data_IF_587676908813
#
_entry.id   IF_587676908813
#
_cell.length_a   1.000
_cell.length_b   1.000
_cell.length_c   1.000
_cell.angle_alpha   90.00
_cell.angle_beta   90.00
_cell.angle_gamma   90.00
#
_symmetry.space_group_name_H-M   'P 1'
#
loop_
_entity.id
_entity.type
_entity.pdbx_description
1 polymer ?
#
# COMPACT_ATOMS: atom_id res chain seq x y z
N UNK A 1 -0.21 3.56 -41.25
CA UNK A 1 -1.08 3.45 -40.14
C UNK A 1 -1.05 3.76 -38.97
N UNK A 2 -1.71 5.17 -38.39
CA UNK A 2 -2.11 5.39 -37.24
C UNK A 2 -2.74 4.31 -36.68
N UNK A 3 -1.52 3.54 -35.45
CA UNK A 3 -2.05 2.85 -34.02
C UNK A 3 -2.89 3.64 -33.34
N UNK A 4 -4.33 3.82 -33.65
CA UNK A 4 -5.33 4.27 -32.45
C UNK A 4 -4.71 3.53 -31.32
N UNK A 5 -4.37 4.55 -30.80
CA UNK A 5 -4.34 3.78 -28.87
C UNK A 5 -5.48 3.43 -28.81
N UNK A 6 -5.35 1.89 -27.77
CA UNK A 6 -6.61 1.37 -27.43
C UNK A 6 -7.49 2.33 -26.25
N UNK A 7 -8.60 2.71 -26.46
CA UNK A 7 -8.91 3.73 -25.61
C UNK A 7 -9.38 2.74 -23.76
N UNK A 8 -9.64 3.94 -23.11
CA UNK A 8 -9.44 3.43 -21.72
C UNK A 8 -11.03 2.97 -21.00
N UNK A 9 -11.65 2.21 -21.20
CA UNK A 9 -12.79 2.26 -20.09
C UNK A 9 -12.92 2.15 -18.81
N UNK A 10 -13.73 3.10 -18.23
CA UNK A 10 -13.56 3.74 -16.86
C UNK A 10 -15.29 3.17 -16.59
N UNK A 11 -15.50 2.56 -14.97
CA UNK A 11 -16.44 1.93 -14.36
C UNK A 11 -16.75 2.35 -12.94
N UNK A 12 -17.66 2.48 -12.54
CA UNK A 12 -17.82 2.32 -10.52
C UNK A 12 -18.55 0.86 -10.36
N UNK A 13 -18.10 0.51 -9.66
CA UNK A 13 -18.37 -1.00 -8.57
C UNK A 13 -18.05 -0.61 -7.27
N UNK A 14 -19.81 -1.68 -6.54
CA UNK A 14 -19.33 -1.92 -5.33
C UNK A 14 -20.03 -2.89 -5.12
N UNK A 15 -19.58 -3.49 -3.65
CA UNK A 15 -19.98 -4.51 -3.30
C UNK A 15 -19.97 -4.98 -1.07
N UNK A 16 -21.17 -5.36 -1.17
CA UNK A 16 -21.43 -5.57 -0.20
C UNK A 16 -20.49 -6.28 1.32
N UNK A 17 -19.73 -5.64 2.26
CA UNK A 17 -19.29 -6.63 3.01
C UNK A 17 -19.55 -6.10 4.26
N UNK A 18 -20.16 -7.18 5.03
CA UNK A 18 -21.40 -7.10 6.18
C UNK A 18 -22.60 -6.36 6.59
N UNK A 19 -22.26 -5.37 7.07
CA UNK A 19 -23.22 -4.29 7.02
C UNK A 19 -22.25 -2.25 6.32
N UNK A 20 -21.66 -3.02 5.46
CA UNK A 20 -20.85 -2.12 5.05
C UNK A 20 -20.86 -2.23 3.82
N UNK A 21 -20.57 -0.82 2.80
CA UNK A 21 -20.41 -1.05 1.64
C UNK A 21 -18.94 -0.60 0.72
N UNK A 22 -17.98 -1.41 0.40
CA UNK A 22 -16.96 -0.95 -0.73
C UNK A 22 -17.50 -0.76 -1.83
N UNK A 23 -16.42 0.48 -2.10
CA UNK A 23 -16.47 1.20 -3.44
C UNK A 23 -15.37 0.99 -4.17
N UNK A 24 -15.06 1.02 -5.47
CA UNK A 24 -14.30 0.81 -6.10
C UNK A 24 -14.54 1.40 -7.64
N UNK A 25 -13.62 1.28 -8.29
CA UNK A 25 -13.11 2.12 -9.62
C UNK A 25 -12.32 1.25 -10.53
N UNK A 26 -13.32 0.21 -11.61
CA UNK A 26 -12.61 -0.36 -12.96
C UNK A 26 -12.12 0.18 -13.40
N UNK A 27 -10.77 -0.04 -14.38
CA UNK A 27 -10.52 0.47 -15.72
C UNK A 27 -10.15 -0.44 -16.23
N UNK A 28 -9.94 -0.55 -17.87
CA UNK A 28 -9.94 -1.79 -18.57
C UNK A 28 -9.50 -1.11 -19.92
N UNK A 29 -8.64 -1.82 -20.55
CA UNK A 29 -8.54 -1.63 -22.21
C UNK A 29 -9.98 -1.38 -22.81
N UNK A 30 -10.00 -0.85 -23.86
CA UNK A 30 -11.75 -1.29 -24.57
C UNK A 30 -11.18 -2.56 -25.35
N UNK A 31 -11.97 -3.02 -25.63
CA UNK A 31 -12.15 -3.99 -26.71
C UNK A 31 -12.69 -5.31 -26.52
N UNK A 32 -12.96 -6.22 -26.99
CA UNK A 32 -13.38 -7.60 -26.44
C UNK A 32 -12.31 -8.69 -25.96
N UNK A 33 -12.44 -9.84 -25.40
CA UNK A 33 -11.59 -10.60 -24.86
C UNK A 33 -11.27 -10.71 -23.21
N UNK A 34 -10.53 -11.44 -22.63
CA UNK A 34 -9.91 -11.65 -21.73
C UNK A 34 -9.01 -10.40 -21.24
N UNK A 35 -8.98 -9.88 -20.06
CA UNK A 35 -7.97 -8.87 -20.01
C UNK A 35 -7.17 -9.69 -18.08
N UNK A 36 -5.72 -9.75 -18.42
CA UNK A 36 -4.95 -9.64 -16.92
C UNK A 36 -5.44 -8.61 -16.27
N UNK A 37 -5.45 -8.81 -14.77
CA UNK A 37 -6.26 -7.87 -13.77
C UNK A 37 -4.95 -7.27 -12.70
N UNK A 38 -5.12 -6.16 -12.22
CA UNK A 38 -4.60 -5.54 -11.17
C UNK A 38 -5.39 -5.24 -10.03
N UNK A 39 -5.33 -5.86 -8.76
CA UNK A 39 -5.65 -5.14 -7.99
C UNK A 39 -5.38 -4.40 -6.64
N UNK A 40 -5.64 -2.84 -6.68
CA UNK A 40 -4.68 -2.03 -5.81
C UNK A 40 -5.34 -1.40 -4.66
N UNK A 41 -3.99 -1.91 -3.42
CA UNK A 41 -4.30 -2.07 -2.41
C UNK A 41 -3.58 -0.76 -1.68
N UNK A 42 -4.26 0.07 -1.36
CA UNK A 42 -3.97 1.51 -0.23
C UNK A 42 -3.30 1.50 0.57
N UNK A 43 -2.30 1.83 1.35
CA UNK A 43 -1.19 2.27 2.03
C UNK A 43 -2.09 2.76 3.66
N UNK A 44 -1.74 3.11 4.56
CA UNK A 44 -2.41 3.44 5.82
C UNK A 44 -2.63 4.70 5.88
N UNK A 45 -3.59 4.87 6.84
CA UNK A 45 -4.86 5.80 7.47
C UNK A 45 -5.72 5.99 6.41
N UNK A 46 -6.25 6.55 6.40
CA UNK A 46 -7.80 7.18 5.71
C UNK A 46 -7.43 7.78 4.20
N UNK A 47 -6.88 6.56 3.88
CA UNK A 47 -6.59 6.79 2.16
C UNK A 47 -7.41 6.14 1.41
N UNK A 48 -7.77 6.96 0.59
CA UNK A 48 -8.84 6.53 -0.95
C UNK A 48 -7.87 5.52 -1.72
N UNK A 49 -8.80 5.23 -2.83
CA UNK A 49 -8.78 4.27 -3.81
C UNK A 49 -7.38 4.89 -4.70
N UNK A 50 -7.28 6.27 -4.73
CA UNK A 50 -6.78 6.63 -5.73
C UNK A 50 -5.17 7.29 -4.90
N UNK A 51 -4.92 6.14 -3.49
CA UNK A 51 -4.30 6.65 -2.69
C UNK A 51 -3.61 8.30 -2.23
N UNK A 52 -4.63 8.88 -1.97
CA UNK A 52 -4.68 9.95 -1.87
C UNK A 52 -5.30 10.15 0.03
N UNK A 53 -4.72 11.05 0.65
CA UNK A 53 -4.83 10.97 2.25
C UNK A 53 -5.61 11.88 2.62
N UNK A 54 -6.62 12.48 3.23
CA UNK A 54 -7.23 13.93 3.69
C UNK A 54 -5.84 14.76 4.90
N UNK A 55 -4.60 13.56 5.61
CA UNK A 55 -3.78 14.18 5.87
C UNK A 55 -2.64 14.70 5.55
N UNK A 56 -2.38 15.02 4.02
CA UNK A 56 -1.37 15.32 3.40
C UNK A 56 -2.14 16.02 2.35
N UNK A 57 -1.56 17.34 2.30
CA UNK A 57 -1.95 18.80 1.12
C UNK A 57 -1.56 17.83 -0.27
N UNK A 58 -2.66 18.42 -0.93
CA UNK A 58 -2.75 18.17 -2.27
C UNK A 58 -3.38 16.91 -2.79
N UNK A 59 -3.37 16.24 -3.92
CA UNK A 59 -4.05 14.72 -4.45
C UNK A 59 -2.90 14.21 -4.86
N UNK A 60 -2.05 12.93 -4.35
CA UNK A 60 -1.45 11.88 -4.32
C UNK A 60 -1.90 11.50 -5.62
N UNK A 61 -2.59 10.33 -6.18
CA UNK A 61 -3.29 10.29 -7.17
C UNK A 61 -2.40 9.15 -7.69
N UNK A 62 -1.50 8.60 -7.13
CA UNK A 62 -0.67 7.60 -7.90
C UNK A 62 -1.32 6.23 -8.16
N UNK A 63 -2.14 5.87 -7.58
CA UNK A 63 -3.18 4.72 -7.91
C UNK A 63 -3.58 4.66 -9.52
N UNK A 64 -4.39 5.81 -9.67
CA UNK A 64 -5.36 6.46 -10.73
C UNK A 64 -4.36 6.52 -12.09
N UNK A 65 -2.41 7.34 -11.97
CA UNK A 65 -1.89 7.21 -13.02
C UNK A 65 -1.70 5.98 -13.32
N UNK A 66 -1.21 5.14 -12.02
CA UNK A 66 -0.63 3.98 -12.14
C UNK A 66 -1.68 2.83 -12.89
N UNK A 67 -2.72 2.84 -12.52
CA UNK A 67 -4.27 2.26 -13.43
C UNK A 67 -4.17 2.55 -14.91
N UNK A 68 -3.77 4.24 -15.24
CA UNK A 68 -3.88 4.52 -16.30
C UNK A 68 -2.94 3.77 -17.39
N UNK A 69 -1.76 3.95 -16.79
CA UNK A 69 -0.63 3.04 -17.18
C UNK A 69 -0.77 1.58 -17.46
N UNK A 70 -0.95 0.72 -16.57
CA UNK A 70 -1.71 -0.71 -16.54
C UNK A 70 -2.97 -0.75 -17.96
N UNK A 71 -3.51 0.37 -18.19
CA UNK A 71 -4.72 0.12 -19.15
C UNK A 71 -4.32 -0.23 -20.64
N UNK A 72 -3.04 1.22 -20.79
CA UNK A 72 -2.01 1.20 -22.05
C UNK A 72 -1.34 -0.08 -22.42
N UNK A 73 -1.13 -1.33 -20.97
CA UNK A 73 -0.19 -1.96 -21.14
C UNK A 73 -1.49 -3.28 -21.24
N UNK A 74 -2.48 -3.01 -21.61
CA UNK A 74 -3.37 -4.23 -21.48
C UNK A 74 -3.70 -4.96 -20.41
N UNK A 75 -3.53 -4.09 -19.30
CA UNK A 75 -4.40 -5.01 -18.23
C UNK A 75 -4.93 -4.24 -17.45
N UNK A 76 -6.33 -4.74 -16.93
CA UNK A 76 -7.26 -3.95 -16.53
C UNK A 76 -6.93 -3.80 -14.64
N UNK A 77 -7.43 -2.92 -13.61
CA UNK A 77 -7.13 -2.73 -12.81
C UNK A 77 -8.22 -2.42 -11.63
N UNK A 78 -8.42 -2.79 -10.47
CA UNK A 78 -9.48 -2.35 -9.36
C UNK A 78 -8.54 -1.63 -8.32
N UNK A 79 -8.95 -0.43 -8.31
CA UNK A 79 -8.66 0.60 -7.10
C UNK A 79 -9.96 0.46 -6.03
N UNK A 80 -9.81 0.29 -5.09
CA UNK A 80 -11.03 0.73 -3.99
C UNK A 80 -10.56 1.37 -2.52
N UNK A 81 -11.77 1.68 -2.01
CA UNK A 81 -11.62 2.76 -0.80
C UNK A 81 -11.78 1.75 0.65
N UNK A 82 -10.91 1.30 1.00
CA UNK A 82 -11.44 0.88 2.51
C UNK A 82 -12.32 1.37 2.92
N UNK A 83 -12.84 0.66 3.88
CA UNK A 83 -13.98 0.84 4.35
C UNK A 83 -14.34 2.26 5.76
N UNK A 84 -13.33 2.57 6.08
CA UNK A 84 -13.06 4.17 6.54
C UNK A 84 -12.22 4.92 6.01
N UNK A 85 -12.16 4.93 4.57
CA UNK A 85 -11.65 5.87 3.97
C UNK A 85 -12.83 6.31 2.65
N UNK A 86 -12.16 6.89 2.14
CA UNK A 86 -13.30 7.77 0.88
C UNK A 86 -14.20 8.88 1.09
N UNK A 87 -15.08 8.94 0.11
CA UNK A 87 -16.23 9.58 -0.12
C UNK A 87 -17.45 8.91 0.99
N UNK A 88 -17.39 7.95 1.09
CA UNK A 88 -18.60 6.85 1.52
C UNK A 88 -18.00 6.77 3.14
N UNK A 89 -16.80 6.94 3.52
CA UNK A 89 -16.39 6.38 4.98
C UNK A 89 -17.67 6.63 6.30
N UNK A 90 -18.05 7.89 6.08
CA UNK A 90 -19.42 7.80 7.10
C UNK A 90 -20.19 7.11 7.09
N UNK A 91 -20.38 6.78 5.92
CA UNK A 91 -21.98 5.51 5.74
C UNK A 91 -21.74 4.47 6.33
N UNK A 92 -20.35 4.34 6.48
CA UNK A 92 -19.75 3.22 7.09
C UNK A 92 -19.25 2.75 8.74
N UNK A 93 -18.91 4.17 8.95
CA UNK A 93 -18.40 4.15 10.59
C UNK A 93 -18.91 3.81 11.34
N UNK A 94 -20.22 4.05 11.43
CA UNK A 94 -21.18 2.98 12.35
C UNK A 94 -20.59 1.54 13.13
N UNK A 95 -20.69 1.09 11.44
CA UNK A 95 -20.53 -0.08 11.68
C UNK A 95 -19.12 -0.57 11.96
N UNK A 96 -17.98 0.02 11.72
CA UNK A 96 -16.61 0.04 12.00
C UNK A 96 -16.41 0.28 13.47
N UNK A 97 -16.78 1.46 14.11
CA UNK A 97 -16.01 1.51 15.43
C UNK A 97 -15.71 0.28 16.26
N UNK A 98 -14.46 0.12 16.72
CA UNK A 98 -14.02 -0.60 17.75
C UNK A 98 -14.45 -2.31 17.01
N UNK A 99 -14.38 -2.55 15.65
CA UNK A 99 -14.33 -4.06 15.28
C UNK A 99 -13.31 -3.99 13.98
N UNK A 100 -12.52 -2.66 13.52
CA UNK A 100 -11.72 -2.65 12.66
C UNK A 100 -10.43 -3.72 12.73
N UNK A 101 -9.72 -4.51 12.17
CA UNK A 101 -8.91 -5.60 12.50
C UNK A 101 -8.25 -6.08 10.95
N UNK A 102 -7.08 -6.52 11.62
CA UNK A 102 -5.97 -7.13 10.42
C UNK A 102 -7.05 -7.69 9.56
N UNK A 103 -8.07 -8.81 9.82
CA UNK A 103 -9.21 -9.37 9.22
C UNK A 103 -9.96 -8.47 8.21
N UNK A 104 -10.03 -7.67 8.96
CA UNK A 104 -11.10 -6.55 8.23
C UNK A 104 -10.63 -6.00 7.22
N UNK A 105 -9.27 -6.02 7.00
CA UNK A 105 -8.45 -5.41 5.81
C UNK A 105 -8.50 -6.74 4.73
N UNK A 106 -8.42 -8.19 5.23
CA UNK A 106 -8.13 -9.16 4.39
C UNK A 106 -9.71 -9.77 3.39
N UNK A 107 -10.47 -8.99 4.30
CA UNK A 107 -12.30 -9.38 4.54
C UNK A 107 -12.30 -8.07 2.73
N UNK A 108 -11.77 -6.90 3.02
CA UNK A 108 -12.08 -5.86 1.63
C UNK A 108 -11.14 -6.16 0.93
N UNK A 109 -10.01 -7.21 0.79
CA UNK A 109 -8.84 -7.49 -0.23
C UNK A 109 -9.77 -8.72 -1.37
N UNK A 110 -10.36 -9.86 0.01
CA UNK A 110 -10.91 -10.50 -0.94
C UNK A 110 -12.29 -10.28 -1.65
N UNK A 111 -12.88 -9.45 -1.04
CA UNK A 111 -14.06 -9.07 -1.64
C UNK A 111 -13.98 -7.86 -3.54
N UNK A 112 -12.61 -7.35 -3.22
CA UNK A 112 -12.30 -7.11 -4.02
C UNK A 112 -11.76 -7.71 -5.48
N UNK A 113 -11.24 -8.70 -5.06
CA UNK A 113 -10.50 -9.78 -5.58
C UNK A 113 -11.98 -10.57 -6.32
N UNK A 114 -12.88 -10.97 -5.27
CA UNK A 114 -14.30 -11.12 -6.29
C UNK A 114 -14.68 -10.30 -6.96
N UNK A 115 -14.61 -8.95 -6.56
CA UNK A 115 -15.56 -8.05 -7.74
C UNK A 115 -14.78 -8.02 -8.87
N UNK A 116 -13.20 -8.37 -8.86
CA UNK A 116 -12.33 -8.14 -10.67
C UNK A 116 -12.91 -9.75 -11.07
N UNK A 117 -12.91 -11.09 -10.31
CA UNK A 117 -13.45 -12.02 -10.93
C UNK A 117 -14.93 -12.42 -11.33
N UNK A 118 -15.82 -11.07 -10.57
CA UNK A 118 -17.15 -11.68 -11.18
C UNK A 118 -17.20 -10.61 -12.40
N UNK A 119 -16.33 -9.92 -13.48
CA UNK A 119 -16.29 -9.49 -14.51
C UNK A 119 -15.75 -10.46 -15.18
N UNK A 120 -16.81 -10.71 -16.56
CA UNK A 120 -16.39 -11.55 -17.52
C UNK A 120 -15.37 -11.18 -18.05
N UNK A 121 -15.45 -10.42 -18.52
CA UNK A 121 -13.72 -9.38 -19.35
C UNK A 121 -12.57 -9.87 -18.10
N UNK A 122 -12.32 -10.52 -16.83
CA UNK A 122 -11.47 -10.82 -15.95
C UNK A 122 -10.36 -12.23 -16.51
N UNK A 123 -9.05 -11.74 -16.91
CA UNK A 123 -8.68 -13.52 -16.83
C UNK A 123 -8.33 -14.37 -15.36
N UNK A 124 -9.11 -14.97 -14.59
CA UNK A 124 -8.79 -15.02 -13.47
C UNK A 124 -7.85 -15.50 -12.76
N UNK A 125 -6.93 -16.36 -14.03
CA UNK A 125 -5.89 -17.03 -13.01
C UNK A 125 -4.44 -15.62 -13.21
N UNK A 126 -5.02 -14.63 -13.97
CA UNK A 126 -3.87 -13.55 -14.52
C UNK A 126 -4.58 -12.12 -13.13
N UNK A 127 -4.52 -12.81 -12.27
CA UNK A 127 -4.92 -11.41 -11.11
C UNK A 127 -3.69 -11.53 -10.19
N UNK A 128 -3.38 -9.69 -10.23
CA UNK A 128 -2.06 -9.52 -9.59
C UNK A 128 -2.87 -8.61 -8.41
N UNK A 129 -1.30 -8.35 -7.54
CA UNK A 129 -1.88 -7.03 -6.51
C UNK A 129 -0.57 -5.67 -6.87
N UNK A 130 -1.18 -4.74 -6.70
CA UNK A 130 -0.20 -3.79 -6.37
C UNK A 130 -0.38 -3.22 -5.11
N UNK A 131 0.08 -3.02 -3.99
CA UNK A 131 0.26 -2.45 -2.74
C UNK A 131 0.99 -1.24 -3.01
N UNK A 132 0.40 -0.19 -1.80
CA UNK A 132 1.20 0.72 -1.54
C UNK A 132 1.43 0.76 0.26
N UNK A 133 2.88 0.90 0.46
CA UNK A 133 2.80 0.96 1.95
C UNK A 133 2.73 -0.05 3.13
N UNK A 134 1.71 0.30 3.55
CA UNK A 134 0.61 -0.76 4.58
C UNK A 134 0.34 -1.91 4.07
N UNK A 135 -0.12 -1.92 2.59
CA UNK A 135 -1.16 -2.51 1.56
C UNK A 135 -0.20 -3.70 1.03
N UNK A 136 1.06 -3.79 1.33
CA UNK A 136 2.07 -5.13 1.31
C UNK A 136 1.88 -5.71 2.23
N UNK A 137 1.76 -5.52 3.45
CA UNK A 137 1.03 -6.58 4.20
C UNK A 137 0.02 -7.19 4.47
N UNK A 138 -1.12 -6.36 3.98
CA UNK A 138 -2.69 -6.57 3.44
C UNK A 138 -2.72 -8.10 2.02
N UNK A 139 -1.89 -7.94 1.28
CA UNK A 139 -1.68 -8.43 0.01
C UNK A 139 -0.93 -9.83 0.44
N UNK A 140 0.20 -10.10 1.19
CA UNK A 140 1.21 -10.56 1.69
C UNK A 140 -0.09 -11.82 2.36
N UNK A 141 -0.62 -11.39 3.62
CA UNK A 141 -1.44 -11.80 4.49
C UNK A 141 -2.48 -12.28 3.64
N UNK A 142 -3.19 -12.03 2.86
CA UNK A 142 -3.72 -12.23 1.96
C UNK A 142 -3.67 -14.30 0.85
N UNK A 143 -2.03 -13.64 0.69
CA UNK A 143 -1.42 -14.76 -0.14
C UNK A 143 -1.21 -15.84 0.69
N UNK A 144 -0.75 -15.53 1.93
CA UNK A 144 -0.23 -16.52 2.29
C UNK A 144 -1.13 -17.66 2.88
N UNK A 145 -2.65 -16.80 2.97
CA UNK A 145 -3.63 -18.16 4.37
C UNK A 145 -4.54 -18.47 3.50
N UNK A 146 -4.56 -19.12 1.60
CA UNK A 146 -4.86 -19.93 1.22
C UNK A 146 -5.68 -19.33 0.94
N UNK A 147 -5.70 -18.22 -0.01
CA UNK A 147 -6.89 -17.56 -0.70
C UNK A 147 -8.16 -18.51 -1.40
N UNK A 148 -9.41 -18.01 -1.40
CA UNK A 148 -9.96 -18.71 -2.33
C UNK A 148 -9.79 -18.50 -4.13
N UNK A 149 -9.10 -17.38 -4.07
CA UNK A 149 -8.86 -16.48 -5.54
C UNK A 149 -7.22 -16.39 -5.42
N UNK A 150 -6.23 -17.12 -5.61
CA UNK A 150 -4.68 -16.84 -5.23
C UNK A 150 -4.71 -16.07 -6.12
N UNK A 151 -3.51 -14.82 -6.08
CA UNK A 151 -2.60 -13.70 -6.72
C UNK A 151 -1.70 -14.81 -7.36
N UNK A 152 -1.87 -13.87 -9.04
CA UNK A 152 -0.62 -14.64 -9.69
C UNK A 152 0.46 -14.13 -9.74
N UNK A 153 0.76 -13.15 -9.03
CA UNK A 153 1.88 -12.68 -8.67
C UNK A 153 1.91 -11.03 -7.52
N UNK A 154 2.97 -10.70 -6.87
CA UNK A 154 2.58 -9.38 -6.04
C UNK A 154 3.87 -8.39 -5.98
N UNK A 155 3.40 -7.21 -6.58
CA UNK A 155 4.39 -5.84 -6.45
C UNK A 155 4.04 -5.03 -5.36
N UNK A 156 4.74 -5.26 -4.39
CA UNK A 156 4.98 -4.18 -3.20
C UNK A 156 5.87 -3.44 -3.03
N UNK A 157 5.32 -1.91 -3.30
CA UNK A 157 5.71 -1.21 -3.31
C UNK A 157 5.92 0.13 -2.01
N UNK A 158 7.45 0.35 -1.31
CA UNK A 158 7.08 0.90 -0.34
C UNK A 158 6.98 0.29 1.03
N UNK A 159 7.16 -0.96 0.82
CA UNK A 159 6.62 -2.12 1.87
C UNK A 159 7.86 -2.05 2.51
N UNK A 160 7.45 -1.86 4.32
CA UNK A 160 7.96 -2.02 5.34
C UNK A 160 8.42 -3.64 5.80
N UNK A 161 9.64 -3.41 6.04
CA UNK A 161 10.53 -4.71 6.02
C UNK A 161 10.84 -5.02 7.39
N UNK A 162 10.36 -4.37 8.47
CA UNK A 162 10.20 -4.09 10.12
C UNK A 162 8.68 -4.56 10.52
N UNK A 163 8.29 -4.85 11.30
CA UNK A 163 7.15 -4.22 12.41
C UNK A 163 6.86 -2.53 12.40
N UNK A 164 5.38 -2.83 11.79
CA UNK A 164 5.16 -1.44 11.55
C UNK A 164 5.69 -0.55 12.68
N UNK A 165 5.51 -1.08 14.05
CA UNK A 165 5.97 -0.01 15.15
C UNK A 165 7.30 0.37 15.12
N UNK A 166 8.19 -0.43 14.98
CA UNK A 166 9.71 -0.29 14.49
C UNK A 166 9.80 1.22 13.30
N UNK A 167 8.97 1.16 12.71
CA UNK A 167 9.41 2.16 11.10
C UNK A 167 8.84 3.03 11.93
N UNK A 168 7.52 3.32 12.39
CA UNK A 168 7.16 4.45 13.54
C UNK A 168 8.35 4.90 14.05
N UNK A 169 8.60 4.01 15.00
CA UNK A 169 9.95 4.47 16.31
C UNK A 169 10.92 5.04 15.60
N UNK A 170 11.63 4.76 14.42
CA UNK A 170 12.35 5.19 13.95
C UNK A 170 12.50 6.64 13.65
N UNK A 171 10.87 6.90 12.61
CA UNK A 171 10.55 7.78 11.78
C UNK A 171 10.56 9.04 13.09
N UNK A 172 10.33 8.88 14.29
CA UNK A 172 9.80 9.64 15.45
C UNK A 172 11.47 9.91 16.21
N UNK A 173 12.44 8.62 16.13
CA UNK A 173 13.50 8.89 16.61
C UNK A 173 14.42 10.02 15.50
N UNK A 174 14.57 10.12 14.29
CA UNK A 174 14.94 10.53 13.05
C UNK A 174 14.66 12.31 13.47
N UNK A 175 13.52 12.60 13.96
CA UNK A 175 12.75 13.72 14.39
C UNK A 175 13.53 14.28 15.44
N UNK A 176 13.25 13.49 16.56
CA UNK A 176 13.90 13.65 17.77
C UNK A 176 15.27 13.83 17.99
N UNK A 177 15.84 13.56 17.12
CA UNK A 177 17.71 13.59 16.87
C UNK A 177 17.82 14.77 16.81
N UNK A 178 17.14 16.07 16.13
CA UNK A 178 17.11 17.18 16.52
C UNK A 178 16.91 18.11 16.93
N UNK A 179 16.67 17.83 18.14
CA UNK A 179 16.30 18.39 19.14
C UNK A 179 16.49 18.16 20.26
N UNK A 180 17.30 19.16 21.78
CA UNK A 180 18.07 19.03 22.97
C UNK A 180 17.46 17.83 23.69
N UNK A 181 16.20 18.03 24.19
CA UNK A 181 15.40 16.99 24.49
C UNK A 181 14.97 15.23 23.75
N UNK A 182 15.68 15.46 22.99
CA UNK A 182 15.10 13.90 22.03
C UNK A 182 15.18 12.45 22.74
N UNK A 183 15.97 12.46 23.82
CA UNK A 183 15.88 11.50 24.67
C UNK A 183 15.07 11.39 25.54
N UNK A 184 14.44 12.37 25.96
CA UNK A 184 13.33 12.61 26.58
C UNK A 184 12.06 12.41 25.52
N UNK A 185 12.23 13.19 25.21
CA UNK A 185 10.68 12.51 23.65
C UNK A 185 10.72 11.23 23.50
N UNK A 186 12.44 10.52 22.89
CA UNK A 186 11.74 8.65 22.68
C UNK A 186 11.67 8.46 23.94
N UNK A 187 11.75 8.65 25.56
CA UNK A 187 11.52 7.58 26.31
C UNK A 187 10.06 8.44 26.78
N UNK A 188 9.08 9.14 26.15
CA UNK A 188 8.24 9.43 26.86
C UNK A 188 7.46 8.84 25.84
N UNK A 189 7.86 8.76 24.42
CA UNK A 189 6.95 7.98 23.45
C UNK A 189 6.87 6.48 23.24
N UNK A 190 8.06 6.00 23.85
CA UNK A 190 8.50 4.28 24.00
C UNK A 190 7.44 3.78 25.24
N UNK A 191 7.60 4.39 26.20
CA UNK A 191 6.69 4.49 27.48
C UNK A 191 5.13 4.46 27.33
N UNK A 192 4.44 5.46 26.10
CA UNK A 192 3.15 5.36 25.63
C UNK A 192 2.91 4.10 24.33
N UNK A 193 4.31 3.71 24.23
CA UNK A 193 3.62 2.54 23.27
C UNK A 193 3.62 1.26 23.97
N UNK A 194 4.26 1.51 25.41
CA UNK A 194 4.37 0.14 25.67
C UNK A 194 2.91 0.04 26.79
N UNK A 195 2.66 0.79 26.99
CA UNK A 195 0.68 0.88 27.73
C UNK A 195 0.38 0.77 26.24
N UNK A 196 0.00 1.22 25.37
CA UNK A 196 -0.96 0.92 24.29
C UNK A 196 -0.50 -0.64 23.62
N UNK A 197 0.42 -1.00 23.89
CA UNK A 197 0.56 -2.66 23.39
C UNK A 197 -0.05 -3.43 24.71
N UNK A 198 -0.20 -3.28 25.81
CA UNK A 198 -0.51 -3.93 27.30
C UNK A 198 -2.27 -3.54 27.07
N UNK A 199 -2.91 -3.05 25.98
CA UNK A 199 -3.84 -2.71 26.14
C UNK A 199 -4.52 -1.59 27.14
N UNK A 200 -3.44 -0.95 28.16
CA UNK A 200 -3.32 0.19 28.97
C UNK A 200 -4.15 1.64 27.72
N UNK A 201 -4.56 2.49 28.56
CA UNK A 201 -4.83 3.55 27.93
C UNK A 201 -3.49 4.64 27.43
N UNK A 202 -3.22 5.20 26.64
CA UNK A 202 -1.95 5.51 26.26
C UNK A 202 -2.39 7.36 26.86
N UNK A 203 -1.74 7.79 27.63
CA UNK A 203 -1.52 9.23 28.29
C UNK A 203 -0.48 10.15 27.85
N UNK A 204 -0.16 10.79 26.75
CA UNK A 204 0.79 11.18 26.07
C UNK A 204 1.47 12.12 27.54
N UNK A 205 3.19 11.98 27.49
CA UNK A 205 2.76 13.17 28.14
C UNK A 205 3.38 14.49 27.38
N UNK A 206 2.62 15.32 28.08
CA UNK A 206 1.96 16.48 27.82
C UNK A 206 3.50 17.62 27.08
N UNK A 207 4.83 16.91 27.65
CA UNK A 207 6.17 17.69 26.89
C UNK A 207 6.21 17.14 25.49
N UNK A 208 5.56 15.91 25.23
CA UNK A 208 6.05 15.47 23.88
C UNK A 208 5.65 16.69 22.70
N UNK A 209 6.06 16.87 21.14
CA UNK A 209 5.69 17.54 20.47
C UNK A 209 4.32 17.06 20.00
N UNK A 210 3.56 18.04 19.66
CA UNK A 210 2.26 18.21 19.01
C UNK A 210 1.89 16.95 18.17
N UNK A 211 2.65 16.80 17.24
CA UNK A 211 2.81 15.94 16.34
C UNK A 211 2.13 14.58 16.82
N UNK A 212 3.51 14.18 17.79
CA UNK A 212 3.66 12.73 18.50
C UNK A 212 2.59 12.10 19.21
N UNK A 213 1.99 14.11 20.18
CA UNK A 213 0.93 13.50 21.01
C UNK A 213 -0.19 13.32 19.73
N UNK A 214 -0.77 13.69 18.57
CA UNK A 214 -1.94 13.45 17.90
C UNK A 214 -1.73 12.27 17.33
N UNK A 215 -0.10 11.16 17.00
CA UNK A 215 -0.22 10.27 16.32
C UNK A 215 -0.52 9.29 17.70
N UNK A 216 0.26 9.47 18.91
CA UNK A 216 -0.55 8.61 19.83
C UNK A 216 -1.89 8.58 20.41
N UNK A 217 -2.32 9.43 20.41
CA UNK A 217 -3.88 9.52 20.51
C UNK A 217 -4.24 9.23 19.37
N UNK A 218 -4.15 9.21 17.99
CA UNK A 218 -4.87 8.16 16.62
C UNK A 218 -4.38 6.70 16.82
N UNK A 219 -3.65 6.15 17.72
CA UNK A 219 -3.95 4.61 17.85
C UNK A 219 -4.65 4.33 18.62
N UNK A 220 -5.37 5.00 19.48
CA UNK A 220 -6.36 4.30 20.67
C UNK A 220 -7.88 5.29 19.81
N UNK A 221 -7.76 5.90 18.89
CA UNK A 221 -9.10 6.25 18.15
C UNK A 221 -9.75 4.87 17.77
N UNK A 222 -11.33 4.87 18.72
CA UNK A 222 -11.89 3.60 18.54
C UNK A 222 -12.22 2.84 17.21
N UNK A 223 -12.56 4.04 16.10
CA UNK A 223 -12.78 3.41 14.86
C UNK A 223 -10.97 2.60 14.51
N UNK A 224 -10.27 2.92 15.03
CA UNK A 224 -8.85 2.13 14.96
C UNK A 224 -8.55 0.77 15.36
N UNK A 225 -9.20 0.74 16.66
CA UNK A 225 -9.05 -0.42 17.17
C UNK A 225 -10.09 -1.79 17.12
N UNK A 226 -10.06 -2.92 17.01
CA UNK A 226 -7.95 -3.44 17.26
C UNK A 226 -7.14 -3.18 16.72
N UNK A 227 -7.05 -2.99 15.20
CA UNK A 227 -6.34 -2.98 14.39
C UNK A 227 -5.02 -2.38 14.23
N UNK A 228 -5.00 -0.83 14.85
CA UNK A 228 -3.69 -0.16 14.82
C UNK A 228 -2.76 -0.96 16.02
N UNK A 229 -3.35 -1.80 17.30
CA UNK A 229 -2.56 -2.64 17.87
C UNK A 229 -2.21 -4.13 17.06
N UNK A 230 -2.47 -4.36 16.37
CA UNK A 230 -2.59 -5.81 15.77
C UNK A 230 -1.27 -5.15 14.60
N UNK A 231 -1.68 -4.43 13.78
CA UNK A 231 -0.88 -3.67 13.15
C UNK A 231 0.61 -3.19 13.40
N UNK A 232 0.49 -2.69 14.94
CA UNK A 232 2.00 -2.54 15.60
C UNK A 232 2.82 -3.18 15.24
N UNK A 233 2.35 -4.79 15.75
CA UNK A 233 3.07 -5.88 15.87
C UNK A 233 3.59 -6.91 14.25
N UNK A 234 2.71 -5.89 13.70
CA UNK A 234 2.79 -6.93 12.31
C UNK A 234 4.02 -6.89 11.63
N UNK A 235 5.00 -7.76 10.88
CA UNK A 235 5.78 -7.63 10.29
C UNK A 235 6.30 -8.46 9.07
N UNK A 236 5.94 -8.27 7.96
CA UNK A 236 5.56 -8.50 6.43
C UNK A 236 6.59 -9.53 6.02
N UNK A 237 7.81 -9.85 6.87
CA UNK A 237 9.11 -10.51 6.56
C UNK A 237 8.62 -11.95 6.68
N UNK A 238 7.96 -12.22 7.70
CA UNK A 238 7.40 -13.30 7.88
C UNK A 238 6.40 -14.15 7.08
N UNK A 239 5.58 -13.51 6.31
CA UNK A 239 4.85 -14.01 5.49
C UNK A 239 5.29 -13.83 4.10
N UNK A 240 6.52 -12.87 3.52
CA UNK A 240 6.98 -13.01 2.55
C UNK A 240 7.94 -13.98 2.32
N UNK A 241 8.92 -14.42 3.52
CA UNK A 241 9.43 -16.15 3.58
C UNK A 241 8.53 -17.37 2.90
N UNK A 242 7.08 -17.02 3.23
CA UNK A 242 6.16 -18.04 2.67
C UNK A 242 5.46 -17.71 1.82
N UNK A 243 5.34 -16.81 1.00
CA UNK A 243 4.81 -16.95 -0.34
C UNK A 243 5.47 -17.63 -1.96
N UNK A 244 4.24 -18.53 -2.28
CA UNK A 244 5.13 -18.63 -3.82
C UNK A 244 5.09 -18.35 -5.03
N UNK A 245 4.41 -17.33 -5.28
CA UNK A 245 3.90 -16.39 -6.29
C UNK A 245 5.19 -15.53 -6.28
N UNK A 246 5.61 -15.24 -7.39
CA UNK A 246 6.78 -14.31 -7.92
C UNK A 246 6.37 -13.02 -7.26
N UNK A 247 7.12 -12.04 -7.03
CA UNK A 247 6.81 -10.89 -6.00
C UNK A 247 7.80 -9.88 -6.64
N UNK A 248 7.60 -8.56 -6.57
CA UNK A 248 8.43 -7.76 -7.38
C UNK A 248 8.16 -6.54 -6.31
N UNK A 249 9.61 -6.28 -5.06
CA UNK A 249 9.43 -5.15 -3.71
C UNK A 249 10.40 -3.97 -4.64
N UNK A 250 9.51 -2.75 -4.67
CA UNK A 250 10.06 -1.44 -4.87
C UNK A 250 9.47 -0.47 -4.09
N UNK A 251 11.57 -0.19 -3.44
CA UNK A 251 11.62 1.11 -2.45
C UNK A 251 12.31 1.96 -2.79
N UNK A 252 11.65 2.96 -3.18
CA UNK A 252 12.64 4.63 -3.61
C UNK A 252 13.45 4.73 -2.67
N UNK A 253 14.99 4.95 -3.59
CA UNK A 253 15.73 5.73 -2.34
C UNK A 253 15.38 7.22 -1.74
N UNK A 254 14.74 7.80 -2.57
CA UNK A 254 14.02 9.27 -1.57
C UNK A 254 12.92 8.69 -0.77
N UNK A 255 12.44 7.44 -0.35
CA UNK A 255 11.41 7.23 0.51
C UNK A 255 12.08 7.70 1.80
N UNK A 256 11.52 8.55 2.06
CA UNK A 256 11.76 9.02 3.69
C UNK A 256 11.19 8.33 5.17
N UNK A 257 10.30 7.42 4.42
CA UNK A 257 8.91 6.74 5.36
C UNK A 257 9.39 5.60 5.70
N UNK A 258 9.85 4.54 4.43
CA UNK A 258 10.45 3.35 4.69
C UNK A 258 11.70 3.51 4.03
N UNK A 259 12.66 2.79 4.94
CA UNK A 259 14.00 3.12 4.07
C UNK A 259 14.51 1.75 3.08
N UNK A 260 15.21 2.29 2.19
CA UNK A 260 15.38 1.17 1.21
C UNK A 260 16.39 -0.11 1.49
N UNK A 261 17.35 0.59 2.84
CA UNK A 261 17.78 -0.44 3.40
C UNK A 261 17.99 -0.74 4.73
N UNK A 262 17.02 -0.49 5.21
CA UNK A 262 16.46 -0.74 6.95
C UNK A 262 15.61 -1.49 6.64
N UNK A 263 14.46 -1.43 5.95
CA UNK A 263 13.64 -1.56 5.78
C UNK A 263 14.08 -2.80 4.37
N UNK A 264 14.19 -3.21 3.28
CA UNK A 264 14.56 -3.70 1.95
C UNK A 264 15.96 -4.49 2.04
N UNK A 265 17.08 -4.88 3.19
CA UNK A 265 17.85 -5.70 3.52
C UNK A 265 17.04 -6.67 4.89
N UNK A 266 16.10 -6.93 5.68
CA UNK A 266 15.25 -7.63 6.02
C UNK A 266 13.91 -8.22 4.77
N UNK A 267 13.51 -7.66 4.34
CA UNK A 267 12.71 -7.93 3.15
C UNK A 267 14.07 -9.12 2.31
N UNK A 268 15.05 -8.37 1.80
CA UNK A 268 15.88 -9.51 1.11
C UNK A 268 15.95 -10.71 1.77
N UNK A 269 16.55 -10.52 2.82
CA UNK A 269 17.25 -11.57 3.43
C UNK A 269 15.51 -12.65 4.18
N UNK A 270 14.19 -12.07 4.20
CA UNK A 270 13.58 -12.87 4.15
C UNK A 270 13.22 -13.80 2.82
N UNK A 271 13.18 -12.95 1.64
CA UNK A 271 12.75 -13.62 0.47
C UNK A 271 14.09 -14.45 -0.05
N UNK A 272 14.98 -15.48 0.53
CA UNK A 272 15.93 -15.84 0.57
C UNK A 272 15.28 -17.25 -0.04
N UNK A 273 15.80 -17.90 -1.48
CA UNK A 273 15.19 -19.11 -1.74
C UNK A 273 13.87 -19.04 -2.79
N UNK A 274 13.31 -17.84 -2.81
CA UNK A 274 11.64 -17.34 -3.35
C UNK A 274 11.97 -16.79 -4.28
N UNK A 275 11.02 -16.71 -5.37
CA UNK A 275 10.51 -15.79 -6.56
C UNK A 275 10.74 -14.33 -6.24
N UNK A 276 11.34 -13.64 -5.72
CA UNK A 276 11.49 -12.06 -5.54
C UNK A 276 12.62 -11.25 -6.03
N UNK A 277 11.97 -10.07 -6.66
CA UNK A 277 13.26 -9.24 -7.12
C UNK A 277 13.17 -8.02 -6.64
N UNK A 278 13.83 -7.17 -6.47
CA UNK A 278 14.34 -6.03 -5.43
C UNK A 278 14.13 -5.10 -6.51
N UNK A 279 13.86 -3.85 -6.50
CA UNK A 279 14.23 -2.30 -7.21
C UNK A 279 14.63 -1.53 -6.72
N UNK A 280 15.50 -0.32 -6.44
CA UNK A 280 15.48 0.35 -5.53
C UNK A 280 15.82 1.92 -5.98
N UNK A 281 14.48 2.11 -7.11
CA UNK A 281 15.13 3.47 -8.05
C UNK A 281 15.68 4.45 -7.23
N UNK A 282 16.12 5.36 -8.20
CA UNK A 282 17.12 6.18 -7.65
C UNK A 282 16.87 7.41 -7.25
N UNK A 283 15.33 7.93 -7.59
CA UNK A 283 14.72 9.52 -7.38
C UNK A 283 12.89 9.08 -7.08
N UNK A 284 12.36 7.56 -6.89
CA UNK A 284 11.42 7.42 -6.33
C UNK A 284 11.54 7.69 -4.99
N UNK A 285 10.00 8.61 -4.40
CA UNK A 285 9.62 8.97 -3.55
C UNK A 285 8.97 7.63 -2.94
N UNK A 286 8.15 7.85 -1.61
CA UNK A 286 7.09 6.67 -1.35
C UNK A 286 6.13 6.57 -1.46
N UNK A 287 5.59 7.53 -2.03
CA UNK A 287 4.21 7.56 -3.65
C UNK A 287 4.38 6.82 -4.78
N UNK A 288 5.28 7.07 -5.25
CA UNK A 288 6.49 6.03 -6.88
C UNK A 288 6.17 6.91 -7.28
N UNK A 289 6.47 8.61 -6.93
CA UNK A 289 6.42 10.10 -7.33
C UNK A 289 8.12 10.33 -7.89
N UNK A 290 8.54 10.84 -8.81
CA UNK A 290 9.92 11.46 -9.12
C UNK A 290 10.51 12.45 -8.10
N UNK A 291 11.29 12.55 -7.12
CA UNK A 291 11.91 13.47 -5.94
C UNK A 291 13.19 14.11 -6.74
N UNK A 292 12.97 15.13 -7.41
CA UNK A 292 14.43 15.69 -7.70
C UNK A 292 15.42 16.30 -6.54
N UNK A 293 14.78 16.73 -5.50
CA UNK A 293 15.73 17.03 -4.55
C UNK A 293 17.29 15.89 -3.88
N UNK A 294 17.78 15.93 -4.04
CA UNK A 294 19.09 15.52 -3.18
C UNK A 294 18.45 14.68 -2.16
N UNK A 295 18.65 13.50 -1.42
CA UNK A 295 18.33 12.70 0.03
C UNK A 295 18.66 13.60 1.51
N UNK A 296 20.18 14.40 1.03
CA UNK A 296 20.62 15.03 2.09
C UNK A 296 19.85 16.53 2.43
N UNK A 297 19.38 17.25 1.47
CA UNK A 297 18.42 18.15 1.63
C UNK A 297 17.11 17.99 1.51
N UNK A 298 16.38 16.99 1.51
CA UNK A 298 15.15 16.63 1.60
C UNK A 298 14.35 16.55 2.98
N UNK A 299 13.76 17.95 3.74
CA UNK A 299 13.12 17.40 4.31
C UNK A 299 11.64 17.11 4.62
N UNK A 300 11.23 16.19 5.81
CA UNK A 300 9.78 15.24 5.84
C UNK A 300 8.81 16.31 5.67
N UNK A 301 8.79 17.73 5.77
CA UNK A 301 7.83 18.48 5.37
C UNK A 301 8.20 18.56 3.73
N UNK A 302 9.25 18.86 2.97
CA UNK A 302 8.91 18.98 1.98
C UNK A 302 8.41 17.86 0.85
N UNK A 303 9.13 16.57 0.94
CA UNK A 303 8.78 15.08 0.56
C UNK A 303 7.36 15.31 0.85
N UNK A 304 6.35 15.35 1.66
CA UNK A 304 5.21 15.22 1.90
C UNK A 304 4.23 16.38 1.57
N UNK A 305 5.24 17.60 0.86
CA UNK A 305 3.84 18.48 -0.28
C UNK A 305 4.27 18.11 -1.54
N UNK A 306 5.45 17.80 -1.88
CA UNK A 306 5.54 16.90 -2.91
C UNK A 306 4.62 15.53 -3.66
N UNK A 307 4.36 15.31 -2.45
CA UNK A 307 3.66 13.75 -3.09
C UNK A 307 1.86 14.37 -3.57
N UNK A 308 1.37 15.00 -3.00
CA UNK A 308 0.16 16.08 -4.01
C UNK A 308 0.50 17.31 -4.83
N UNK A 309 1.71 17.54 -5.30
CA UNK A 309 1.74 18.20 -6.25
C UNK A 309 1.70 18.46 -7.49
N UNK A 310 0.83 19.42 -7.91
CA UNK A 310 0.29 19.54 -9.22
C UNK A 310 1.17 19.19 -10.47
N UNK A 311 2.80 19.57 -10.39
CA UNK A 311 3.59 19.19 -10.98
C UNK A 311 4.21 17.82 -11.02
N UNK A 312 4.49 17.40 -9.75
CA UNK A 312 4.70 15.93 -9.73
C UNK A 312 4.35 14.35 -10.57
N UNK A 313 4.88 13.89 -11.20
CA UNK A 313 5.14 13.06 -12.14
C UNK A 313 5.25 11.23 -11.14
N UNK A 314 4.88 10.53 -11.81
CA UNK A 314 5.32 9.10 -11.30
C UNK A 314 7.15 8.82 -12.19
N UNK A 315 7.71 8.52 -10.96
CA UNK A 315 8.99 8.09 -11.37
C UNK A 315 9.09 6.97 -12.44
N UNK A 316 9.90 7.52 -13.63
CA UNK A 316 9.81 6.47 -14.62
C UNK A 316 10.61 5.13 -14.32
N UNK A 317 11.81 4.98 -13.61
CA UNK A 317 12.33 3.91 -13.09
C UNK A 317 11.72 2.90 -12.34
N UNK A 318 10.41 3.26 -11.96
CA UNK A 318 9.82 2.61 -10.52
C UNK A 318 8.55 2.15 -11.87
N UNK A 319 7.79 3.21 -12.59
CA UNK A 319 6.34 2.85 -13.47
C UNK A 319 6.78 1.44 -14.40
N UNK A 320 8.26 1.61 -15.02
CA UNK A 320 8.72 0.89 -16.21
C UNK A 320 8.84 -0.21 -15.71
N UNK A 321 9.25 -0.42 -14.31
CA UNK A 321 9.92 -2.13 -13.61
C UNK A 321 8.76 -2.65 -13.27
N UNK A 322 7.43 -2.15 -13.07
CA UNK A 322 6.38 -2.09 -12.12
C UNK A 322 5.49 -2.78 -13.65
N UNK A 323 5.22 -2.15 -14.80
CA UNK A 323 4.70 -2.33 -15.81
C UNK A 323 5.99 -3.29 -17.04
N UNK A 324 6.56 -3.93 -16.66
CA UNK A 324 7.50 -4.53 -17.26
C UNK A 324 7.42 -6.05 -16.45
N UNK A 325 7.84 -6.09 -15.28
CA UNK A 325 7.23 -7.03 -14.59
C UNK A 325 6.25 -7.86 -14.63
N UNK A 326 5.25 -7.12 -14.68
CA UNK A 326 3.57 -7.72 -15.11
C UNK A 326 3.57 -8.39 -16.22
N UNK A 327 4.29 -7.71 -17.42
CA UNK A 327 3.56 -7.98 -18.40
C UNK A 327 4.63 -9.20 -19.21
N UNK A 328 5.84 -9.38 -17.98
CA UNK A 328 6.78 -10.62 -18.17
C UNK A 328 5.95 -11.55 -17.37
N UNK A 329 5.19 -11.37 -16.30
CA UNK A 329 4.81 -12.86 -15.85
C UNK A 329 3.66 -13.21 -16.38
N UNK A 330 2.94 -12.17 -16.86
CA UNK A 330 2.11 -12.38 -17.85
C UNK A 330 1.89 -13.37 -19.01
N UNK A 331 2.90 -13.19 -19.98
CA UNK A 331 3.30 -13.84 -20.67
C UNK A 331 4.03 -15.24 -20.61
N UNK A 332 4.71 -15.77 -19.25
CA UNK A 332 5.23 -16.63 -18.93
C UNK A 332 3.59 -17.36 -18.16
N UNK A 333 2.69 -16.84 -18.11
CA UNK A 333 1.44 -17.25 -17.60
C UNK A 333 0.34 -18.11 -19.09
N UNK A 334 0.73 -17.42 -20.01
CA UNK A 334 -0.01 -17.92 -21.23
C UNK A 334 1.37 -18.36 -21.77
N UNK A 335 2.63 -19.02 -21.92
CA UNK A 335 2.97 -19.72 -22.32
C UNK A 335 2.63 -21.09 -21.94
N UNK A 336 2.42 -21.31 -20.61
CA UNK A 336 2.61 -22.27 -19.76
C UNK A 336 0.74 -22.78 -20.17
N UNK A 337 0.12 -22.22 -20.76
CA UNK A 337 -0.89 -22.26 -21.24
C UNK A 337 -1.26 -22.90 -22.64
N UNK A 338 -0.36 -22.35 -23.26
CA UNK A 338 -0.24 -23.09 -24.48
C UNK A 338 -0.02 -24.30 -24.45
N UNK A 339 0.94 -24.54 -23.75
CA UNK A 339 1.63 -25.80 -23.40
C UNK A 339 1.05 -27.05 -23.05
N UNK A 340 -0.28 -26.92 -22.25
CA UNK A 340 -1.22 -27.64 -21.67
C UNK A 340 -2.65 -28.13 -22.37
#
# INVERSE_FOLDING_TARGET
>A
MTSEQPGVERSEVSWQLDATTVYGTLVRPSGQGLFPAVVMVAGSGPTDRDWNSPLIPGANGSARLVAEALAERGFASLRYDKRAAGPHAAENMPALVGKMSMQSHLDELAGAVRALTDQAWVERASIFALTSSEGALHALNYQVHDPAVPLAGLVLTGAPGRAIGAVGRAQIAAQAANVPSGAEVMAAYDAAIERFLAGQPITPDPSLPQPIVMLLQSLEYPANLPFARELWTTDATAWLADVSVPVLVVIGKKDIQVHWRADGGPLQAAAAGRDVTFLFPENANHVLKHEPTPLAELTPAAAVARYGSADSVLDPESLDAILGWLVFHQESIDRLRVAL
#
